data_IF_641705783462
#
_entry.id   IF_641705783462
#
_cell.length_a   1.000
_cell.length_b   1.000
_cell.length_c   1.000
_cell.angle_alpha   90.00
_cell.angle_beta   90.00
_cell.angle_gamma   90.00
#
_symmetry.space_group_name_H-M   'P 1'
#
loop_
_entity.id
_entity.type
_entity.pdbx_description
1 polymer ?
#
# COMPACT_ATOMS: atom_id res chain seq x y z
N UNK A 1 -10.86 25.73 14.67
CA UNK A 1 -9.38 25.48 13.80
C UNK A 1 -8.72 24.94 14.99
N UNK A 2 -8.26 23.58 14.86
CA UNK A 2 -7.03 22.97 16.36
C UNK A 2 -5.86 23.86 15.41
N UNK A 3 -5.18 24.60 16.38
CA UNK A 3 -3.93 24.59 16.45
C UNK A 3 -2.99 23.61 16.26
N UNK A 4 -3.06 23.57 15.16
CA UNK A 4 -1.76 22.95 14.30
C UNK A 4 -0.34 23.45 14.68
N UNK A 5 -0.12 23.45 16.33
CA UNK A 5 1.36 23.72 16.63
C UNK A 5 2.70 22.71 15.96
N UNK A 6 3.76 23.20 15.75
CA UNK A 6 4.76 22.97 14.86
C UNK A 6 5.02 21.64 16.12
N UNK A 7 4.11 20.73 15.20
CA UNK A 7 4.82 19.13 15.49
C UNK A 7 6.46 19.09 14.51
N UNK A 8 7.13 18.24 15.86
CA UNK A 8 8.27 17.65 14.73
C UNK A 8 8.06 16.65 13.95
N UNK A 9 8.36 16.13 12.96
CA UNK A 9 8.47 14.85 11.71
C UNK A 9 8.34 13.76 13.20
N UNK A 10 9.17 13.99 13.84
CA UNK A 10 9.56 12.82 14.92
C UNK A 10 8.29 12.54 15.94
N UNK A 11 7.59 13.55 16.36
CA UNK A 11 6.40 13.61 17.14
C UNK A 11 5.14 12.83 16.38
N UNK A 12 5.57 13.51 14.70
CA UNK A 12 4.51 12.39 14.11
C UNK A 12 4.63 11.14 13.25
N UNK A 13 5.29 10.71 13.23
CA UNK A 13 6.20 9.05 13.77
C UNK A 13 5.69 8.57 14.94
N UNK A 14 6.14 9.11 16.06
CA UNK A 14 5.64 8.76 17.47
C UNK A 14 4.47 8.40 17.21
N UNK A 15 3.46 9.46 17.51
CA UNK A 15 2.02 9.15 17.17
C UNK A 15 1.98 8.15 16.32
N UNK A 16 2.03 7.76 15.21
CA UNK A 16 1.87 6.68 14.10
C UNK A 16 2.25 5.53 15.01
N UNK A 17 3.35 5.46 15.72
CA UNK A 17 4.29 4.26 16.25
C UNK A 17 2.76 3.58 17.69
N UNK A 18 2.45 5.00 18.27
CA UNK A 18 1.42 4.76 19.27
C UNK A 18 -0.15 4.39 19.08
N UNK A 19 0.11 4.47 17.80
CA UNK A 19 -1.31 4.41 17.19
C UNK A 19 -1.85 2.80 17.16
N UNK A 20 -0.59 2.10 16.71
CA UNK A 20 -0.70 0.75 16.47
C UNK A 20 -0.12 -0.21 17.54
N UNK A 21 0.78 -1.43 16.85
CA UNK A 21 1.40 -2.54 17.96
C UNK A 21 2.11 -2.91 17.31
N UNK A 22 3.16 -3.97 17.69
CA UNK A 22 4.36 -4.84 17.37
C UNK A 22 3.80 -6.11 17.27
N UNK A 23 3.95 -6.64 16.22
CA UNK A 23 3.61 -8.33 15.99
C UNK A 23 4.84 -9.29 15.76
N UNK A 24 5.11 -10.40 16.70
CA UNK A 24 5.86 -10.97 15.97
C UNK A 24 5.75 -12.14 14.93
N UNK A 25 6.13 -12.37 13.92
CA UNK A 25 5.74 -13.41 13.21
C UNK A 25 6.93 -13.67 12.25
N UNK A 26 7.16 -15.01 12.72
CA UNK A 26 8.67 -16.02 12.81
C UNK A 26 9.46 -15.30 12.96
N UNK A 27 10.81 -15.19 12.78
CA UNK A 27 12.13 -14.02 13.71
C UNK A 27 12.06 -12.19 13.55
N UNK A 28 10.80 -11.97 12.96
CA UNK A 28 10.85 -10.41 12.82
C UNK A 28 9.57 -10.21 13.10
N UNK A 29 9.77 -8.71 13.77
CA UNK A 29 8.89 -7.85 14.58
C UNK A 29 8.52 -6.91 13.24
N UNK A 30 7.32 -6.88 13.12
CA UNK A 30 6.37 -6.00 12.15
C UNK A 30 5.53 -5.11 12.63
N UNK A 31 5.56 -3.76 12.53
CA UNK A 31 4.31 -2.90 13.24
C UNK A 31 3.12 -3.41 12.33
N UNK A 32 2.29 -2.81 12.62
CA UNK A 32 0.28 -2.87 12.31
C UNK A 32 -0.03 -2.07 13.16
N UNK A 33 -0.81 -1.46 12.09
CA UNK A 33 -1.80 -0.50 12.46
C UNK A 33 -3.16 -0.71 12.49
N UNK A 34 -3.77 -1.35 13.90
CA UNK A 34 -5.00 -1.97 13.82
C UNK A 34 -6.07 -1.27 14.55
N UNK A 35 -6.57 -0.61 13.75
CA UNK A 35 -8.30 -0.13 14.57
C UNK A 35 -9.71 -0.11 14.74
N UNK A 36 -10.40 0.21 15.38
CA UNK A 36 -11.95 -0.54 15.60
C UNK A 36 -12.35 -1.61 15.77
N UNK A 37 -13.58 -2.56 15.25
CA UNK A 37 -14.12 -3.83 15.87
C UNK A 37 -14.87 -3.72 15.02
N UNK A 38 -15.34 -5.51 14.63
CA UNK A 38 -16.06 -5.73 13.77
C UNK A 38 -15.30 -7.04 12.24
N UNK A 39 -15.63 -6.65 11.57
CA UNK A 39 -15.00 -6.91 9.99
C UNK A 39 -14.26 -6.95 9.37
N UNK A 40 -12.91 -7.40 9.36
CA UNK A 40 -11.61 -6.91 9.44
C UNK A 40 -11.25 -6.36 7.84
N UNK A 41 -10.86 -5.10 7.72
CA UNK A 41 -10.49 -4.91 6.44
C UNK A 41 -9.29 -4.96 6.54
N UNK A 42 -8.40 -5.19 5.16
CA UNK A 42 -6.56 -6.04 5.62
C UNK A 42 -6.20 -4.95 4.36
N UNK A 43 -5.86 -3.77 4.84
CA UNK A 43 -4.69 -3.25 3.88
C UNK A 43 -3.55 -3.08 3.65
N UNK A 44 -2.88 -3.37 2.30
CA UNK A 44 -1.22 -3.63 1.98
C UNK A 44 -1.40 -2.48 0.95
N UNK A 45 -0.34 -1.62 1.72
CA UNK A 45 0.73 -0.34 0.89
C UNK A 45 1.48 -0.65 0.05
N UNK A 46 2.08 0.18 -0.81
CA UNK A 46 2.90 0.36 -1.14
C UNK A 46 4.69 0.84 -1.27
N UNK A 47 5.78 1.22 -1.92
CA UNK A 47 6.59 2.00 -1.96
C UNK A 47 6.11 3.44 -2.40
N UNK A 48 7.01 3.62 -2.26
CA UNK A 48 8.12 3.97 -1.07
C UNK A 48 7.08 4.69 0.50
N UNK A 49 5.93 3.68 0.76
CA UNK A 49 4.91 3.83 1.78
C UNK A 49 5.01 3.16 2.71
N UNK A 50 3.97 3.04 4.01
CA UNK A 50 3.72 2.39 4.90
C UNK A 50 2.57 1.93 5.48
N UNK A 51 2.24 1.68 6.28
CA UNK A 51 0.47 1.76 7.04
C UNK A 51 0.34 3.41 7.46
N UNK A 52 1.32 4.50 7.06
CA UNK A 52 1.45 5.70 7.47
C UNK A 52 0.22 6.10 6.35
N UNK A 53 0.27 5.55 5.01
CA UNK A 53 -0.56 5.77 4.20
C UNK A 53 -1.65 5.95 4.32
N UNK A 54 -2.28 4.42 4.73
CA UNK A 54 -3.07 4.53 5.12
C UNK A 54 -3.65 4.86 6.76
N UNK A 55 -3.56 5.82 7.64
CA UNK A 55 -4.18 5.95 8.70
C UNK A 55 -4.98 6.93 8.87
N UNK A 56 -5.48 7.97 7.42
CA UNK A 56 -7.10 8.39 7.44
C UNK A 56 -8.15 7.04 7.23
N UNK A 57 -7.58 6.41 6.18
CA UNK A 57 -8.51 5.57 5.76
C UNK A 57 -8.66 4.76 6.71
N UNK A 58 -8.38 3.82 7.65
CA UNK A 58 -8.34 2.91 8.62
C UNK A 58 -8.85 3.41 9.71
N UNK A 59 -8.83 5.42 10.37
CA UNK A 59 -9.52 5.32 11.32
C UNK A 59 -11.09 5.97 10.61
N UNK A 60 -11.48 5.81 9.75
CA UNK A 60 -12.79 6.49 8.92
C UNK A 60 -13.14 5.13 8.52
N UNK A 61 -12.57 3.58 8.57
CA UNK A 61 -13.01 2.69 8.39
C UNK A 61 -13.69 1.89 10.60
N UNK A 62 -12.90 2.15 11.07
CA UNK A 62 -13.40 2.09 12.34
C UNK A 62 -14.43 2.59 12.83
N UNK A 63 -14.79 4.30 12.65
CA UNK A 63 -15.54 4.79 12.34
C UNK A 63 -16.91 4.36 12.12
N UNK A 64 -16.51 3.45 11.09
CA UNK A 64 -17.39 2.74 10.20
C UNK A 64 -18.43 1.54 10.83
N UNK A 65 -17.43 1.17 11.70
CA UNK A 65 -17.27 -0.04 12.64
C UNK A 65 -16.74 -1.61 12.31
N UNK A 66 -15.70 -1.20 10.99
CA UNK A 66 -15.06 -2.46 10.62
C UNK A 66 -13.87 -2.29 11.52
N UNK A 67 -12.74 -3.55 11.51
CA UNK A 67 -11.57 -3.35 12.27
C UNK A 67 -10.78 -3.00 10.84
N UNK A 68 -9.96 -2.19 10.77
CA UNK A 68 -9.00 -1.18 9.70
C UNK A 68 -7.99 -2.37 10.56
N UNK A 69 -6.92 -2.35 9.04
CA UNK A 69 -5.86 -2.97 9.63
C UNK A 69 -4.57 -2.86 8.20
N UNK A 70 -3.63 -2.11 9.07
CA UNK A 70 -2.69 -2.33 7.43
C UNK A 70 -1.45 -2.85 8.34
N UNK A 71 -0.13 -3.40 8.09
CA UNK A 71 0.85 -4.18 8.19
C UNK A 71 1.72 -3.32 7.67
N UNK A 72 3.25 -3.10 8.07
CA UNK A 72 4.00 -2.47 7.47
C UNK A 72 4.47 -3.13 6.93
N UNK A 73 5.06 -3.65 5.57
CA UNK A 73 5.75 -4.41 5.09
C UNK A 73 7.34 -5.03 5.87
N UNK A 74 7.90 -5.96 5.97
CA UNK A 74 8.86 -6.26 5.59
C UNK A 74 10.13 -5.03 5.24
N UNK A 75 10.69 -4.49 5.73
CA UNK A 75 11.80 -3.30 4.91
C UNK A 75 11.21 -2.01 4.96
N UNK A 76 10.14 -1.56 5.30
CA UNK A 76 9.39 -0.79 5.29
C UNK A 76 8.71 -0.18 6.90
N UNK A 77 8.30 1.51 6.61
CA UNK A 77 7.91 1.83 7.74
C UNK A 77 8.75 1.61 8.90
N UNK A 78 7.80 1.21 10.07
CA UNK A 78 8.26 0.56 11.51
C UNK A 78 9.03 -0.90 11.54
N UNK A 79 8.24 -1.61 10.82
CA UNK A 79 8.92 -3.03 10.41
C UNK A 79 10.21 -3.05 10.24
N UNK A 80 10.79 -4.50 10.90
CA UNK A 80 12.12 -4.74 10.61
C UNK A 80 13.02 -5.12 9.45
N UNK A 81 14.19 -4.59 9.23
CA UNK A 81 14.39 -4.88 7.74
C UNK A 81 15.70 -5.84 7.71
N UNK A 82 14.64 -7.22 7.85
CA UNK A 82 16.01 -8.08 8.05
C UNK A 82 16.65 -7.98 6.35
N UNK A 83 18.12 -8.50 6.60
CA UNK A 83 19.26 -9.08 5.28
C UNK A 83 18.84 -10.07 4.68
N UNK A 84 18.22 -10.73 4.89
CA UNK A 84 18.17 -12.34 4.17
C UNK A 84 16.82 -12.27 4.29
N UNK A 85 15.86 -11.57 4.01
CA UNK A 85 14.48 -11.53 3.73
C UNK A 85 14.31 -12.02 1.79
N UNK A 86 13.09 -12.80 1.99
CA UNK A 86 12.87 -12.53 0.31
C UNK A 86 12.04 -11.50 0.32
N UNK A 87 12.59 -10.43 -0.38
CA UNK A 87 12.01 -9.41 -0.76
C UNK A 87 11.30 -9.58 -2.36
N UNK A 88 11.12 -10.33 -2.51
CA UNK A 88 10.02 -10.91 -3.55
C UNK A 88 8.50 -10.90 -3.48
N UNK A 89 7.57 -10.29 -4.29
CA UNK A 89 6.15 -10.14 -3.92
C UNK A 89 5.84 -11.52 -3.02
N UNK A 90 5.71 -12.43 -3.55
CA UNK A 90 5.87 -13.80 -3.38
C UNK A 90 6.24 -14.07 -1.98
N UNK A 91 7.52 -13.37 -1.93
CA UNK A 91 8.19 -13.51 -0.64
C UNK A 91 7.08 -12.96 0.67
N UNK A 92 7.13 -11.66 0.08
CA UNK A 92 6.19 -10.89 1.06
C UNK A 92 4.72 -11.19 1.36
N UNK A 93 3.94 -11.65 0.34
CA UNK A 93 2.65 -12.14 0.26
C UNK A 93 2.37 -13.35 0.83
N UNK A 94 3.73 -14.69 0.81
CA UNK A 94 3.78 -15.22 2.35
C UNK A 94 3.81 -15.23 3.27
N UNK A 95 4.46 -14.00 3.45
CA UNK A 95 4.57 -13.61 5.02
C UNK A 95 3.10 -12.87 5.61
N UNK A 96 2.86 -11.91 4.59
CA UNK A 96 1.38 -11.58 4.91
C UNK A 96 0.60 -12.94 5.42
N UNK A 97 0.70 -13.69 4.58
CA UNK A 97 -0.24 -14.80 5.08
C UNK A 97 -0.35 -15.55 6.45
N UNK A 98 1.24 -15.57 7.02
CA UNK A 98 1.57 -15.86 8.36
C UNK A 98 1.16 -14.75 9.37
N UNK A 99 1.50 -12.78 9.14
CA UNK A 99 0.92 -12.29 9.34
C UNK A 99 -0.85 -12.38 9.64
N UNK A 100 -1.17 -12.28 8.78
CA UNK A 100 -3.24 -12.90 8.57
C UNK A 100 -3.26 -14.02 9.68
N UNK A 101 -2.57 -14.98 9.34
CA UNK A 101 -2.51 -16.04 10.98
C UNK A 101 -2.38 -15.61 12.16
N UNK A 102 -1.43 -14.69 12.26
CA UNK A 102 -1.24 -14.32 13.85
C UNK A 102 -1.93 -12.97 14.48
N UNK A 103 -2.79 -12.24 13.43
CA UNK A 103 -3.89 -11.70 13.45
C UNK A 103 -5.40 -12.23 13.84
N UNK A 104 -5.75 -13.53 13.86
CA UNK A 104 -6.75 -14.08 14.06
C UNK A 104 -7.30 -13.81 13.26
N UNK A 105 -7.55 -13.53 11.43
CA UNK A 105 -8.06 -13.41 10.48
C UNK A 105 -8.69 -14.49 9.61
N UNK A 106 -10.09 -14.82 10.23
CA UNK A 106 -10.57 -15.60 9.27
C UNK A 106 -10.94 -15.50 8.35
N UNK A 107 -11.77 -14.15 7.85
CA UNK A 107 -12.27 -13.54 7.23
C UNK A 107 -11.79 -12.14 6.97
N UNK A 108 -11.98 -11.42 5.51
CA UNK A 108 -11.41 -10.21 5.45
C UNK A 108 -11.80 -9.64 4.35
N UNK A 109 -12.06 -8.38 4.24
CA UNK A 109 -11.79 -7.66 3.02
C UNK A 109 -10.64 -7.25 2.49
N UNK A 110 -10.01 -7.38 1.75
CA UNK A 110 -8.47 -7.06 1.23
C UNK A 110 -8.42 -5.47 0.33
N UNK A 111 -7.87 -4.70 0.73
CA UNK A 111 -7.60 -3.54 0.08
C UNK A 111 -6.08 -3.47 -0.44
N UNK A 112 -5.81 -3.23 -1.81
CA UNK A 112 -4.31 -2.98 -2.44
C UNK A 112 -4.20 -1.95 -3.30
N UNK A 113 -2.59 -1.38 -3.12
CA UNK A 113 -2.38 -0.13 -3.40
C UNK A 113 -0.94 -0.84 -3.89
N UNK A 114 -0.50 -0.46 -5.39
CA UNK A 114 0.77 0.15 -5.77
C UNK A 114 1.31 -1.38 -6.22
N UNK A 115 2.31 -1.70 -5.19
CA UNK A 115 2.72 -3.15 -4.89
C UNK A 115 2.43 -4.33 -4.44
N UNK A 116 1.88 -3.39 -3.28
CA UNK A 116 0.51 -4.21 -2.68
C UNK A 116 -0.41 -4.58 -3.35
N UNK A 117 -0.40 -4.35 -4.68
CA UNK A 117 -1.59 -4.96 -5.48
C UNK A 117 -1.06 -6.20 -6.17
N UNK A 118 0.37 -6.91 -6.44
CA UNK A 118 0.60 -8.00 -7.10
C UNK A 118 1.01 -8.84 -5.12
N UNK A 119 1.45 -8.17 -4.60
CA UNK A 119 1.33 -9.02 -3.18
C UNK A 119 -0.07 -9.67 -2.74
N UNK A 120 -0.66 -8.62 -3.16
CA UNK A 120 -2.48 -8.82 -2.02
C UNK A 120 -3.48 -9.89 -3.47
N UNK A 121 -2.62 -10.06 -4.79
CA UNK A 121 -3.09 -10.56 -5.38
C UNK A 121 -2.62 -12.50 -5.07
N UNK A 122 -0.99 -12.11 -4.73
CA UNK A 122 -0.61 -13.49 -4.86
C UNK A 122 -1.16 -14.26 -3.31
N UNK A 123 -1.47 -13.15 -2.15
CA UNK A 123 -2.10 -13.29 -0.91
C UNK A 123 -3.45 -14.38 -1.11
N UNK A 124 -4.35 -13.38 -2.03
CA UNK A 124 -5.59 -13.74 -1.99
C UNK A 124 -5.50 -15.21 -2.46
N UNK A 125 -4.64 -15.38 -3.41
CA UNK A 125 -4.92 -16.66 -4.06
C UNK A 125 -4.11 -18.27 -3.33
N UNK A 126 -3.40 -17.64 -2.10
CA UNK A 126 -2.94 -18.23 -0.87
C UNK A 126 -3.94 -18.50 0.23
N UNK A 127 -4.98 -17.75 0.13
CA UNK A 127 -6.15 -17.37 1.29
C UNK A 127 -7.17 -17.46 0.65
N UNK A 128 -7.99 -17.87 -0.84
CA UNK A 128 -8.60 -17.34 -1.91
C UNK A 128 -10.70 -17.18 -0.47
N UNK A 129 -10.24 -18.25 0.24
CA UNK A 129 -11.22 -18.91 1.34
C UNK A 129 -11.89 -17.89 2.48
N UNK A 130 -11.01 -17.36 2.84
CA UNK A 130 -10.83 -16.23 3.24
C UNK A 130 -11.21 -14.57 2.84
N UNK A 131 -11.46 -14.59 1.79
CA UNK A 131 -11.32 -13.00 0.85
C UNK A 131 -12.60 -12.69 1.04
N UNK A 132 -13.34 -11.83 1.50
CA UNK A 132 -14.79 -11.32 1.60
C UNK A 132 -15.06 -10.44 0.44
N UNK A 133 -14.24 -9.62 0.32
CA UNK A 133 -14.01 -8.62 -1.06
C UNK A 133 -12.70 -8.43 -1.39
N UNK A 134 -12.49 -7.78 -2.69
CA UNK A 134 -11.47 -6.96 -3.34
C UNK A 134 -11.49 -5.72 -3.73
N UNK A 135 -10.63 -4.35 -2.32
CA UNK A 135 -10.99 -3.27 -3.47
C UNK A 135 -9.78 -3.00 -4.07
N UNK A 136 -9.19 -2.30 -5.45
CA UNK A 136 -7.98 -1.80 -6.05
C UNK A 136 -7.64 -1.10 -6.06
N UNK A 137 -7.26 -0.18 -5.65
CA UNK A 137 -6.71 1.23 -5.87
C UNK A 137 -5.36 1.20 -6.65
N UNK A 138 -5.15 2.26 -7.40
CA UNK A 138 -3.95 2.28 -8.43
C UNK A 138 -2.97 1.71 -7.95
N UNK A 139 -2.86 0.19 -9.17
CA UNK A 139 -2.03 -0.50 -8.87
C UNK A 139 -2.06 -1.08 -10.66
N UNK A 140 -1.20 -2.43 -10.90
CA UNK A 140 -1.56 -3.72 -12.02
C UNK A 140 -1.74 -4.83 -11.68
N UNK A 141 -2.30 -5.76 -12.78
CA UNK A 141 -2.23 -7.48 -12.62
C UNK A 141 -1.36 -7.71 -14.02
N UNK A 142 -0.98 -7.18 -14.52
CA UNK A 142 0.20 -7.61 -15.61
C UNK A 142 1.64 -7.33 -15.28
N UNK A 143 1.75 -7.88 -14.21
CA UNK A 143 3.65 -8.10 -14.36
C UNK A 143 4.39 -8.27 -14.92
N UNK A 144 4.32 -9.01 -16.29
CA UNK A 144 4.94 -8.80 -17.53
C UNK A 144 5.20 -7.72 -18.27
N UNK A 145 4.33 -7.03 -18.60
CA UNK A 145 3.89 -6.00 -19.48
C UNK A 145 4.27 -4.68 -18.08
N UNK A 146 4.15 -4.49 -16.80
CA UNK A 146 4.40 -3.76 -16.37
C UNK A 146 5.95 -2.78 -16.63
N UNK A 147 5.25 -1.56 -16.77
CA UNK A 147 6.74 -0.64 -16.89
C UNK A 147 6.66 0.50 -15.72
N UNK A 148 7.98 0.10 -15.20
CA UNK A 148 8.05 1.25 -13.56
C UNK A 148 7.78 2.35 -14.16
N UNK A 149 7.31 3.52 -13.31
CA UNK A 149 7.91 4.56 -13.99
C UNK A 149 9.52 4.90 -13.82
N UNK A 150 9.30 6.17 -14.59
CA UNK A 150 10.63 6.31 -14.93
C UNK A 150 11.64 7.25 -13.62
N UNK A 151 10.64 7.66 -12.69
CA UNK A 151 11.29 8.30 -11.63
C UNK A 151 11.58 6.76 -10.65
N UNK A 152 11.09 5.70 -10.66
CA UNK A 152 11.59 4.57 -10.17
C UNK A 152 12.46 3.67 -10.95
N UNK A 153 12.77 3.82 -12.05
CA UNK A 153 13.60 2.81 -12.52
C UNK A 153 15.37 2.80 -12.20
N UNK A 154 15.51 3.79 -11.39
CA UNK A 154 16.96 4.15 -11.10
C UNK A 154 16.99 3.22 -10.18
N UNK A 155 16.24 2.96 -9.39
CA UNK A 155 15.94 2.47 -8.14
C UNK A 155 16.37 0.72 -7.82
N UNK A 156 16.63 0.37 -9.64
CA UNK A 156 16.71 -1.18 -9.88
C UNK A 156 17.98 -1.34 -9.97
N UNK A 157 19.08 -0.29 -9.87
CA UNK A 157 20.43 -0.26 -10.47
C UNK A 157 20.94 0.10 -9.51
N UNK A 158 22.16 -1.00 -8.83
CA UNK A 158 23.11 -0.78 -8.11
C UNK A 158 23.62 0.32 -8.26
N UNK A 159 24.03 0.67 -7.66
CA UNK A 159 25.07 1.96 -7.26
C UNK A 159 23.98 3.52 -7.41
N UNK A 160 23.44 3.20 -8.41
CA UNK A 160 22.52 4.43 -9.28
C UNK A 160 21.69 4.57 -8.04
N UNK A 161 20.47 3.27 -7.84
CA UNK A 161 19.83 3.52 -7.04
C UNK A 161 20.00 4.18 -5.57
N UNK A 162 21.34 3.37 -4.90
CA UNK A 162 21.54 4.04 -3.42
C UNK A 162 21.92 5.49 -4.14
N UNK A 163 22.93 6.15 -4.79
CA UNK A 163 22.98 7.76 -4.83
C UNK A 163 21.20 8.48 -5.16
N UNK A 164 20.29 8.03 -5.94
CA UNK A 164 19.02 8.44 -6.01
C UNK A 164 18.02 8.45 -4.87
N UNK A 165 18.57 7.37 -4.07
CA UNK A 165 17.99 7.36 -2.83
C UNK A 165 18.19 8.34 -1.53
N UNK A 166 19.97 8.78 -1.77
CA UNK A 166 20.52 9.92 -1.01
C UNK A 166 19.51 11.27 -1.30
N UNK A 167 19.11 11.08 -2.88
CA UNK A 167 18.54 12.44 -3.36
C UNK A 167 17.06 12.41 -2.48
N UNK A 168 16.38 11.59 -2.04
CA UNK A 168 15.43 11.82 -1.08
C UNK A 168 15.47 12.01 -0.25
N UNK A 169 14.86 12.97 0.21
CA UNK A 169 15.13 14.22 1.30
C UNK A 169 13.82 14.82 1.65
N UNK A 170 13.88 15.92 3.13
CA UNK A 170 12.59 16.32 3.40
C UNK A 170 12.59 17.50 2.51
N UNK A 171 13.54 17.94 1.63
CA UNK A 171 13.36 19.34 0.69
C UNK A 171 13.03 18.65 -0.94
N UNK A 172 13.55 17.83 -1.38
CA UNK A 172 13.13 16.99 -2.18
C UNK A 172 11.32 16.10 -2.44
N UNK A 173 11.39 15.34 -1.60
CA UNK A 173 10.43 14.27 -0.98
C UNK A 173 8.74 15.45 -1.77
N UNK A 174 9.03 16.37 -1.17
CA UNK A 174 7.60 17.09 -1.11
C UNK A 174 7.57 17.65 -2.34
N UNK A 175 8.28 18.00 -3.37
CA UNK A 175 8.07 18.20 -4.38
C UNK A 175 7.87 16.99 -5.63
N UNK A 176 8.31 15.78 -5.48
CA UNK A 176 7.87 14.47 -5.64
C UNK A 176 6.52 14.15 -5.34
N UNK A 177 6.46 14.24 -3.96
CA UNK A 177 5.26 13.72 -2.92
C UNK A 177 3.59 14.82 -3.67
N UNK A 178 3.99 16.43 -4.29
CA UNK A 178 3.03 17.08 -5.23
C UNK A 178 2.71 17.13 -6.36
N UNK A 179 4.36 16.47 -7.15
CA UNK A 179 4.10 16.36 -8.60
C UNK A 179 3.24 14.59 -9.49
N UNK A 180 3.70 13.69 -8.13
CA UNK A 180 3.61 12.51 -8.05
C UNK A 180 1.65 11.81 -7.30
N UNK A 181 2.33 12.05 -6.10
CA UNK A 181 1.45 11.98 -4.88
C UNK A 181 0.06 12.35 -5.16
N UNK A 182 0.15 13.61 -4.75
CA UNK A 182 -1.18 14.11 -4.30
C UNK A 182 -2.08 15.32 -5.57
N UNK A 183 -2.97 15.79 -5.38
CA UNK A 183 -3.53 16.84 -6.61
C UNK A 183 -3.07 18.17 -5.24
N UNK A 184 -3.26 17.95 -4.50
CA UNK A 184 -2.77 19.74 -3.32
C UNK A 184 -2.50 19.07 -2.22
N UNK A 185 -1.24 19.10 -1.93
CA UNK A 185 -0.27 19.05 -0.66
C UNK A 185 -0.54 19.77 0.11
N UNK A 186 -1.41 21.58 0.53
CA UNK A 186 -1.22 22.37 1.26
C UNK A 186 -2.36 21.83 2.14
N UNK A 187 -3.12 21.04 1.99
CA UNK A 187 -3.68 20.50 3.24
C UNK A 187 -3.38 19.33 3.97
N UNK A 188 -2.19 19.00 3.95
CA UNK A 188 -1.39 18.26 4.12
C UNK A 188 0.29 18.52 4.70
N UNK A 189 0.17 18.87 6.37
CA UNK A 189 0.68 18.98 7.21
C UNK A 189 2.26 18.73 6.99
N UNK A 190 3.34 19.79 6.61
CA UNK A 190 4.40 19.80 5.76
C UNK A 190 5.51 18.84 6.79
N UNK A 191 5.67 18.23 8.11
CA UNK A 191 5.79 17.33 8.98
C UNK A 191 5.13 15.67 8.07
N UNK A 192 3.94 15.69 7.71
CA UNK A 192 3.41 14.42 7.70
C UNK A 192 3.74 14.05 6.30
N UNK A 193 4.47 15.01 5.70
CA UNK A 193 5.11 14.87 3.78
C UNK A 193 6.30 14.02 4.51
N UNK A 194 7.09 14.80 5.25
CA UNK A 194 8.78 14.69 5.63
C UNK A 194 8.89 13.29 6.59
N UNK A 195 7.81 12.73 6.99
CA UNK A 195 7.91 11.67 7.68
C UNK A 195 7.62 10.49 7.02
N UNK A 196 7.30 10.47 5.86
CA UNK A 196 7.22 9.44 4.73
C UNK A 196 9.10 9.02 4.30
N UNK A 197 9.92 10.46 4.28
CA UNK A 197 11.17 9.99 4.23
C UNK A 197 11.94 9.54 5.31
N UNK A 198 11.67 9.65 6.92
CA UNK A 198 12.19 9.06 7.57
C UNK A 198 11.43 7.32 7.83
N UNK A 199 10.50 7.21 7.59
CA UNK A 199 9.96 5.95 7.61
C UNK A 199 10.49 5.31 6.43
N UNK A 200 10.77 5.64 5.50
CA UNK A 200 11.55 4.94 3.99
C UNK A 200 13.24 4.92 5.15
N UNK A 201 13.82 5.68 5.27
CA UNK A 201 15.06 5.79 5.18
C UNK A 201 15.40 4.94 6.89
N UNK A 202 14.50 5.10 7.77
CA UNK A 202 14.96 4.34 9.36
C UNK A 202 15.61 3.37 9.19
N UNK A 203 16.92 3.22 9.93
CA UNK A 203 17.50 1.91 10.89
C UNK A 203 18.47 1.71 9.45
N UNK A 204 18.08 1.69 8.16
CA UNK A 204 18.74 0.92 7.38
C UNK A 204 19.28 1.74 6.28
N UNK A 205 18.74 3.35 6.30
CA UNK A 205 18.84 4.27 4.71
C UNK A 205 18.09 3.91 3.76
N UNK A 206 17.25 2.91 3.88
CA UNK A 206 16.83 2.37 2.98
C UNK A 206 16.91 1.15 2.05
N UNK A 207 17.98 0.78 2.54
CA UNK A 207 18.76 -0.63 1.74
C UNK A 207 17.26 -1.26 1.37
N UNK A 208 16.68 -1.72 2.38
CA UNK A 208 15.44 -2.61 2.00
C UNK A 208 14.89 -2.65 0.86
N UNK A 209 13.94 -1.27 0.83
CA UNK A 209 13.52 -0.46 -0.32
C UNK A 209 13.89 -0.76 -1.24
N UNK A 210 15.70 -0.69 -1.70
CA UNK A 210 16.23 -1.12 -2.28
C UNK A 210 16.08 -2.40 -2.92
N UNK A 211 15.78 -3.57 -2.31
CA UNK A 211 15.81 -4.98 -2.44
C UNK A 211 14.59 -4.73 -3.10
N UNK A 212 13.54 -4.31 -2.16
CA UNK A 212 12.11 -4.51 -2.59
C UNK A 212 12.04 -4.03 -4.58
N UNK A 213 12.91 -3.04 -4.46
CA UNK A 213 12.86 -2.33 -5.94
C UNK A 213 13.45 -3.08 -7.29
N UNK A 214 14.36 -4.38 -6.87
CA UNK A 214 14.82 -4.90 -7.58
C UNK A 214 14.54 -6.42 -7.57
N UNK A 215 13.53 -6.83 -6.89
CA UNK A 215 13.30 -7.97 -6.87
C UNK A 215 11.65 -8.45 -7.57
N UNK A 216 10.84 -6.79 -8.29
CA UNK A 216 9.78 -7.51 -8.77
C UNK A 216 9.63 -8.74 -9.92
N UNK A 217 8.47 -9.45 -9.57
CA UNK A 217 8.24 -10.69 -10.21
C UNK A 217 7.48 -10.21 -11.24
N UNK A 218 8.00 -10.88 -12.79
CA UNK A 218 7.93 -9.97 -14.03
C UNK A 218 7.82 -11.56 -14.93
N UNK A 219 7.19 -12.95 -14.28
CA UNK A 219 7.12 -13.86 -14.86
C UNK A 219 5.51 -14.10 -15.26
N UNK A 220 5.51 -15.48 -16.23
CA UNK A 220 4.61 -15.16 -16.81
C UNK A 220 3.39 -15.96 -15.95
N UNK A 221 3.62 -16.97 -14.93
CA UNK A 221 3.48 -17.92 -13.81
C UNK A 221 3.06 -17.13 -12.70
N UNK A 222 3.56 -16.06 -12.13
CA UNK A 222 2.84 -15.03 -11.53
C UNK A 222 2.28 -14.21 -11.96
N UNK A 223 2.24 -13.71 -13.18
CA UNK A 223 0.99 -12.98 -13.59
C UNK A 223 -0.29 -13.56 -13.89
N UNK A 224 -0.04 -14.82 -14.09
CA UNK A 224 -1.51 -15.95 -14.31
C UNK A 224 -1.80 -16.10 -12.66
N UNK A 225 -1.09 -16.11 -11.81
CA UNK A 225 -0.98 -16.41 -10.38
C UNK A 225 -2.32 -14.88 -10.21
N UNK A 226 -1.38 -13.56 -10.59
CA UNK A 226 -2.17 -12.16 -10.14
C UNK A 226 -3.68 -12.60 -10.61
N UNK A 227 -3.92 -12.53 -12.42
CA UNK A 227 -5.37 -13.08 -12.84
C UNK A 227 -6.42 -13.76 -12.04
N UNK A 228 -5.44 -15.10 -11.36
CA UNK A 228 -6.39 -16.03 -10.86
C UNK A 228 -7.20 -15.34 -9.38
N UNK A 229 -6.44 -14.14 -9.20
CA UNK A 229 -7.30 -13.53 -7.69
C UNK A 229 -8.21 -12.77 -7.73
N UNK A 230 -8.75 -12.17 -9.43
CA UNK A 230 -9.63 -11.65 -9.32
C UNK A 230 -10.31 -12.27 -10.64
N UNK A 231 -9.90 -13.11 -11.38
CA UNK A 231 -10.88 -13.79 -12.31
C UNK A 231 -11.95 -14.75 -11.59
N UNK A 232 -12.71 -14.93 -12.36
CA UNK A 232 -13.79 -16.57 -12.12
C UNK A 232 -14.08 -16.55 -10.39
N UNK A 233 -13.70 -14.91 -9.69
CA UNK A 233 -13.96 -15.49 -8.21
C UNK A 233 -15.40 -15.33 -7.79
N UNK A 234 -15.46 -15.86 -6.63
CA UNK A 234 -16.98 -16.05 -5.72
C UNK A 234 -17.21 -14.61 -4.81
N UNK A 235 -16.14 -13.89 -4.49
CA UNK A 235 -16.28 -12.44 -3.92
C UNK A 235 -16.29 -11.42 -4.94
N UNK A 236 -16.70 -10.22 -4.18
CA UNK A 236 -16.72 -9.01 -5.22
C UNK A 236 -15.22 -8.42 -5.24
N UNK A 237 -15.42 -8.16 -6.63
CA UNK A 237 -14.21 -7.07 -6.88
C UNK A 237 -14.67 -5.32 -7.34
N UNK A 238 -13.71 -4.82 -7.03
CA UNK A 238 -14.23 -3.20 -7.72
C UNK A 238 -12.21 -2.48 -7.55
N UNK A 239 -12.81 -1.45 -8.21
CA UNK A 239 -11.57 -0.85 -8.45
C UNK A 239 -12.06 1.09 -8.27
N UNK A 240 -11.24 1.26 -7.74
CA UNK A 240 -10.75 2.97 -7.12
C UNK A 240 -9.44 3.47 -7.53
N UNK A 241 -10.11 4.04 -8.47
CA UNK A 241 -8.72 5.24 -8.59
C UNK A 241 -8.45 6.66 -8.59
N UNK A 242 -7.40 7.03 -8.20
CA UNK A 242 -6.91 8.39 -8.80
C UNK A 242 -6.79 9.04 -10.17
N UNK A 243 -8.13 9.25 -10.76
CA UNK A 243 -7.72 9.50 -11.80
C UNK A 243 -6.54 10.49 -12.84
N UNK A 244 -6.25 11.39 -11.22
CA UNK A 244 -4.93 11.96 -12.12
C UNK A 244 -3.47 11.35 -11.61
N UNK A 245 -3.59 10.07 -11.64
CA UNK A 245 -2.53 9.75 -11.57
C UNK A 245 -1.36 9.79 -12.72
N UNK A 246 -0.02 10.03 -12.56
CA UNK A 246 0.67 10.23 -13.68
C UNK A 246 1.45 8.37 -14.00
N UNK A 247 1.93 8.16 -12.89
CA UNK A 247 2.12 7.09 -12.68
C UNK A 247 1.57 5.72 -13.61
N UNK A 248 0.63 5.09 -12.38
CA UNK A 248 -0.07 4.55 -12.41
C UNK A 248 -1.30 4.92 -13.25
N UNK A 249 -1.44 5.26 -14.83
CA UNK A 249 -3.47 6.03 -15.65
C UNK A 249 -3.92 5.13 -15.40
N UNK A 250 -5.30 5.38 -15.70
CA UNK A 250 -6.28 4.85 -15.32
C UNK A 250 -6.58 3.96 -17.08
N UNK A 251 -5.84 4.82 -18.04
CA UNK A 251 -5.73 4.84 -19.32
C UNK A 251 -5.75 3.26 -19.67
N UNK A 252 -3.92 3.46 -19.03
CA UNK A 252 -3.37 1.66 -19.19
C UNK A 252 -3.87 1.25 -18.00
N UNK A 253 -3.22 1.19 -16.56
CA UNK A 253 -3.23 0.23 -15.95
C UNK A 253 -5.01 0.23 -15.07
N UNK A 254 -5.57 1.01 -15.37
CA UNK A 254 -7.15 0.81 -14.91
C UNK A 254 -7.88 0.20 -15.94
N UNK A 255 -7.99 0.37 -17.58
CA UNK A 255 -8.58 -0.04 -18.47
C UNK A 255 -8.14 -1.90 -18.15
N UNK A 256 -6.71 -1.81 -18.01
CA UNK A 256 -6.07 -3.47 -17.83
C UNK A 256 -7.01 -4.15 -16.73
N UNK A 257 -7.33 -3.72 -15.39
CA UNK A 257 -8.09 -4.28 -14.61
C UNK A 257 -9.39 -4.16 -14.68
N UNK A 258 -9.99 -3.19 -15.43
CA UNK A 258 -11.39 -3.64 -15.81
C UNK A 258 -11.75 -4.82 -16.79
N UNK A 259 -10.79 -4.66 -17.58
CA UNK A 259 -10.94 -6.01 -18.83
C UNK A 259 -10.50 -6.93 -17.84
N UNK A 260 -9.37 -7.16 -16.99
CA UNK A 260 -9.01 -8.65 -16.44
C UNK A 260 -9.97 -9.27 -15.35
N UNK A 261 -10.22 -7.97 -15.00
CA UNK A 261 -11.43 -8.51 -13.66
C UNK A 261 -12.69 -8.40 -13.99
N UNK A 262 -13.11 -8.32 -14.89
CA UNK A 262 -14.54 -8.01 -15.55
C UNK A 262 -15.32 -7.29 -14.96
N UNK A 263 -14.83 -6.04 -14.88
CA UNK A 263 -15.63 -4.83 -14.00
C UNK A 263 -16.56 -4.10 -14.97
N UNK A 264 -17.84 -4.28 -14.05
CA UNK A 264 -18.33 -3.10 -14.76
C UNK A 264 -18.15 -1.34 -15.23
N UNK A 265 -17.41 -1.04 -14.20
CA UNK A 265 -16.72 0.40 -14.31
C UNK A 265 -15.62 0.49 -13.09
N UNK A 266 -15.17 1.61 -13.31
CA UNK A 266 -13.76 1.76 -11.98
C UNK A 266 -14.53 3.73 -11.97
N UNK A 267 -14.66 3.47 -9.90
CA UNK A 267 -14.61 4.73 -9.74
C UNK A 267 -13.39 5.53 -9.48
N UNK A 268 -13.62 6.38 -10.28
CA UNK A 268 -13.12 7.68 -10.51
C UNK A 268 -12.50 8.96 -9.05
N UNK A 269 -11.34 9.05 -8.72
CA UNK A 269 -11.73 9.85 -7.51
C UNK A 269 -10.54 10.92 -8.16
N UNK A 270 -10.85 12.31 -7.85
CA UNK A 270 -10.21 13.70 -8.58
C UNK A 270 -9.11 13.47 -7.56
N UNK A 271 -8.37 12.61 -7.25
CA UNK A 271 -6.64 12.41 -6.67
C UNK A 271 -5.75 11.69 -8.22
N UNK A 272 -4.32 12.09 -7.63
CA UNK A 272 -3.06 11.23 -7.77
C UNK A 272 -2.62 10.11 -6.97
N UNK A 273 -1.86 9.64 -7.10
CA UNK A 273 -1.48 8.28 -6.73
C UNK A 273 -1.37 8.03 -5.55
N UNK A 274 -1.58 8.95 -4.47
CA UNK A 274 -1.76 8.75 -2.65
C UNK A 274 -2.84 8.78 -2.35
N UNK A 275 -4.00 8.55 -3.51
CA UNK A 275 -4.88 8.92 -2.41
C UNK A 275 -5.58 8.68 -1.38
N UNK A 276 -4.98 7.77 -0.95
CA UNK A 276 -5.66 7.97 0.41
C UNK A 276 -5.03 8.99 1.72
N UNK A 277 -4.10 10.20 1.25
CA UNK A 277 -4.06 11.20 1.51
C UNK A 277 -5.17 11.90 1.64
N UNK A 278 -5.75 12.45 0.70
CA UNK A 278 -6.79 13.67 0.00
C UNK A 278 -7.95 12.84 0.09
N UNK A 279 -8.69 11.89 -0.62
CA UNK A 279 -10.19 11.26 -0.78
C UNK A 279 -10.54 9.90 0.39
N UNK A 280 -9.74 9.87 1.54
CA UNK A 280 -9.88 8.70 2.31
C UNK A 280 -11.22 8.25 2.53
N UNK A 281 -12.37 9.66 2.69
CA UNK A 281 -13.59 9.20 3.19
C UNK A 281 -14.05 8.52 2.08
N UNK A 282 -13.82 8.77 0.48
CA UNK A 282 -14.85 8.52 -0.02
C UNK A 282 -14.01 6.99 -0.60
N UNK A 283 -13.00 6.38 -0.48
CA UNK A 283 -12.69 4.75 -0.34
C UNK A 283 -12.95 4.51 0.80
N UNK A 284 -13.02 4.70 1.95
CA UNK A 284 -13.66 4.13 3.11
C UNK A 284 -15.21 4.06 2.83
N UNK A 285 -16.26 4.83 2.22
CA UNK A 285 -17.55 4.73 1.47
C UNK A 285 -17.49 3.75 0.79
N UNK A 286 -16.50 3.42 -0.31
CA UNK A 286 -16.51 2.43 -1.60
C UNK A 286 -16.32 1.04 -0.95
N UNK A 287 -15.20 0.80 -0.22
CA UNK A 287 -15.12 -0.56 0.89
C UNK A 287 -16.02 -0.58 1.89
N UNK A 288 -16.71 0.32 2.26
CA UNK A 288 -18.33 -0.08 3.28
C UNK A 288 -19.50 -0.43 2.14
N UNK A 289 -19.67 0.00 1.19
CA UNK A 289 -20.92 -0.75 0.17
C UNK A 289 -20.52 -2.08 -0.34
N UNK A 290 -19.26 -1.91 -0.71
CA UNK A 290 -18.49 -4.22 -1.47
C UNK A 290 -18.56 -4.41 -0.28
N UNK A 291 -18.32 -4.03 1.18
CA UNK A 291 -18.47 -5.52 2.28
C UNK A 291 -20.08 -5.62 2.40
N UNK A 292 -21.23 -4.89 2.66
CA UNK A 292 -22.52 -4.60 2.68
C UNK A 292 -23.18 -5.19 1.11
N UNK A 293 -22.60 -5.46 -0.03
CA UNK A 293 -23.57 -6.21 -1.10
C UNK A 293 -23.04 -7.54 -0.82
#
# INVERSE_FOLDING_TARGET
MENHGNRSVAAVIKEHEASGKYLQVDAHKIFVLDKGKGEAVFCIHGVPTSSFLYRKVINSLADKGYRGICVDLPGLGLSARPEDFDYTFSGLADFLAKAVKKLGLEKYHLVVHDIGGPIGFALATLQREKILSITILNTWLDVVNFEKPLVMRPFEKNIIGEAELKVISHITWPLMFNSMGVVNNDEIPAEEIKAYVDLLKREDNGKAFLKIMRNFEDSEEFRDRCYSAVQNVKYPVQAVWGAKDPALTLERYGKEILEIANLEHITELPSKHFLQEEVWLAIADKIDRIAKA
#
